data_IF_573208091703
#
_entry.id   IF_573208091703
#
_cell.length_a   1.000
_cell.length_b   1.000
_cell.length_c   1.000
_cell.angle_alpha   90.00
_cell.angle_beta   90.00
_cell.angle_gamma   90.00
#
_symmetry.space_group_name_H-M   'P 1'
#
loop_
_entity.id
_entity.type
_entity.pdbx_description
1 polymer ?
#
# COMPACT_ATOMS: atom_id res chain seq x y z
N UNK A 1 -123.35 -6.68 -83.12
CA UNK A 1 -123.96 -5.64 -84.47
C UNK A 1 -124.36 -7.59 -84.34
N UNK A 2 -125.78 -7.58 -84.77
CA UNK A 2 -126.50 -8.90 -84.66
C UNK A 2 -128.44 -8.37 -84.89
N UNK A 3 -129.04 -7.59 -85.75
CA UNK A 3 -130.41 -7.81 -86.30
C UNK A 3 -131.13 -8.04 -84.70
N UNK A 4 -132.30 -7.13 -84.21
CA UNK A 4 -133.52 -7.26 -84.04
C UNK A 4 -134.80 -8.12 -84.72
N UNK A 5 -134.62 -8.76 -84.42
CA UNK A 5 -136.22 -9.88 -85.39
C UNK A 5 -137.11 -8.57 -85.35
N UNK A 6 -137.93 -8.92 -86.24
CA UNK A 6 -139.21 -7.52 -86.47
C UNK A 6 -139.91 -8.05 -85.39
N UNK A 7 -141.08 -7.16 -85.03
CA UNK A 7 -141.93 -7.29 -84.59
C UNK A 7 -143.43 -7.64 -85.22
N UNK A 8 -143.78 -9.09 -85.00
CA UNK A 8 -144.81 -10.12 -85.54
C UNK A 8 -145.79 -9.32 -84.38
N UNK A 9 -147.09 -8.32 -84.66
CA UNK A 9 -148.04 -7.09 -84.13
C UNK A 9 -149.39 -8.52 -83.98
N UNK A 10 -149.46 -8.71 -82.73
CA UNK A 10 -150.15 -10.03 -82.58
C UNK A 10 -151.91 -9.23 -83.05
N UNK A 11 -152.85 -10.25 -83.22
CA UNK A 11 -153.78 -9.96 -83.92
C UNK A 11 -154.78 -9.16 -82.91
N UNK A 12 -155.12 -9.47 -81.43
CA UNK A 12 -155.34 -9.90 -80.01
C UNK A 12 -155.08 -8.84 -79.41
N UNK A 13 -155.25 -7.28 -79.00
CA UNK A 13 -155.20 -6.41 -77.88
C UNK A 13 -155.66 -7.20 -76.30
N UNK A 14 -154.82 -7.91 -75.82
CA UNK A 14 -155.29 -8.65 -74.43
C UNK A 14 -155.14 -7.71 -73.68
N UNK A 15 -155.50 -6.42 -73.51
CA UNK A 15 -155.26 -5.33 -72.21
C UNK A 15 -157.05 -4.97 -71.86
N UNK A 16 -158.11 -5.51 -72.89
CA UNK A 16 -159.35 -5.54 -72.81
C UNK A 16 -160.16 -6.51 -72.68
N UNK A 17 -160.09 -7.32 -70.92
CA UNK A 17 -160.51 -8.62 -70.74
C UNK A 17 -162.25 -8.76 -70.92
N UNK A 18 -162.54 -7.40 -71.08
CA UNK A 18 -163.99 -7.59 -71.42
C UNK A 18 -164.75 -7.15 -72.17
N UNK A 19 -164.24 -7.51 -73.56
CA UNK A 19 -164.97 -7.57 -74.79
C UNK A 19 -165.01 -8.61 -75.34
N UNK A 20 -164.41 -9.77 -74.86
CA UNK A 20 -164.82 -10.82 -74.89
C UNK A 20 -166.09 -11.94 -74.56
N UNK A 21 -167.44 -11.78 -75.59
CA UNK A 21 -168.56 -11.78 -75.65
C UNK A 21 -168.60 -13.67 -75.23
N UNK A 22 -167.84 -14.04 -76.10
CA UNK A 22 -168.12 -15.49 -76.44
C UNK A 22 -166.61 -16.02 -75.96
N UNK A 23 -167.25 -17.04 -74.91
CA UNK A 23 -165.71 -18.13 -74.68
C UNK A 23 -165.01 -19.04 -75.14
N UNK A 24 -165.19 -19.05 -76.70
CA UNK A 24 -164.61 -19.69 -77.67
C UNK A 24 -163.57 -18.51 -78.19
N UNK A 25 -163.21 -17.23 -78.29
CA UNK A 25 -162.35 -16.11 -78.22
C UNK A 25 -161.20 -16.07 -77.12
N UNK A 26 -161.84 -16.16 -75.81
CA UNK A 26 -161.25 -16.50 -74.44
C UNK A 26 -160.17 -17.50 -74.59
N UNK A 27 -160.43 -18.64 -74.96
CA UNK A 27 -159.32 -19.68 -75.40
C UNK A 27 -158.89 -19.50 -76.05
N UNK A 28 -158.79 -19.03 -77.31
CA UNK A 28 -158.12 -18.93 -78.25
C UNK A 28 -156.88 -17.93 -77.98
N UNK A 29 -157.14 -16.74 -77.11
CA UNK A 29 -156.55 -15.64 -76.32
C UNK A 29 -154.98 -16.32 -75.50
N UNK A 30 -155.82 -17.24 -74.47
CA UNK A 30 -155.04 -17.95 -73.80
C UNK A 30 -154.56 -18.82 -74.45
N UNK A 31 -154.54 -19.83 -75.33
CA UNK A 31 -153.76 -20.39 -75.94
C UNK A 31 -152.80 -19.68 -76.76
N UNK A 32 -153.24 -18.92 -77.51
CA UNK A 32 -151.88 -17.72 -78.14
C UNK A 32 -151.23 -17.44 -76.71
N UNK A 33 -151.60 -17.11 -76.01
CA UNK A 33 -150.48 -16.72 -74.64
C UNK A 33 -150.11 -17.67 -73.86
N UNK A 34 -150.46 -18.61 -74.01
CA UNK A 34 -149.19 -19.69 -73.23
C UNK A 34 -148.40 -20.37 -74.54
N UNK A 35 -148.77 -20.18 -76.09
CA UNK A 35 -147.49 -20.64 -76.49
C UNK A 35 -146.65 -19.54 -77.22
N UNK A 36 -146.99 -17.91 -76.59
CA UNK A 36 -145.98 -17.05 -76.66
C UNK A 36 -145.20 -17.19 -75.51
N UNK A 37 -145.23 -17.74 -74.25
CA UNK A 37 -144.81 -17.42 -72.72
C UNK A 37 -143.97 -19.04 -73.39
N UNK A 38 -144.86 -20.24 -73.63
CA UNK A 38 -143.42 -21.23 -74.39
C UNK A 38 -142.21 -20.89 -75.20
N UNK A 39 -142.96 -20.17 -75.62
CA UNK A 39 -141.80 -19.49 -76.93
C UNK A 39 -140.69 -18.48 -76.51
N UNK A 40 -140.92 -17.71 -75.75
CA UNK A 40 -140.15 -17.07 -74.87
C UNK A 40 -139.27 -17.79 -73.47
N UNK A 41 -139.73 -19.04 -73.16
CA UNK A 41 -139.23 -19.79 -72.20
C UNK A 41 -138.01 -20.26 -72.51
N UNK A 42 -138.17 -21.00 -73.73
CA UNK A 42 -137.45 -21.42 -74.61
C UNK A 42 -136.77 -20.80 -75.36
N UNK A 43 -136.69 -19.54 -75.49
CA UNK A 43 -135.73 -18.63 -76.04
C UNK A 43 -134.62 -18.17 -74.72
N UNK A 44 -135.54 -17.78 -73.54
CA UNK A 44 -134.63 -17.48 -72.49
C UNK A 44 -133.83 -18.91 -72.01
N UNK A 45 -134.30 -20.16 -71.77
CA UNK A 45 -133.62 -21.26 -72.02
C UNK A 45 -132.16 -21.33 -72.82
N UNK A 46 -132.60 -20.86 -74.17
CA UNK A 46 -131.09 -21.13 -75.30
C UNK A 46 -130.82 -20.08 -74.82
N UNK A 47 -130.92 -18.31 -74.38
CA UNK A 47 -130.21 -17.61 -74.26
C UNK A 47 -129.21 -17.54 -72.83
N UNK A 48 -129.67 -18.63 -71.57
CA UNK A 48 -129.00 -18.89 -70.60
C UNK A 48 -128.23 -19.75 -70.85
N UNK A 49 -128.19 -21.23 -71.84
CA UNK A 49 -127.45 -21.97 -72.13
C UNK A 49 -126.54 -21.04 -73.11
N UNK A 50 -126.50 -20.15 -73.81
CA UNK A 50 -125.73 -19.58 -74.37
C UNK A 50 -125.01 -18.72 -73.80
N UNK A 51 -125.35 -17.87 -72.64
CA UNK A 51 -124.69 -16.86 -71.82
C UNK A 51 -123.68 -17.81 -70.44
N UNK A 52 -124.20 -19.57 -70.02
CA UNK A 52 -123.29 -20.53 -69.40
C UNK A 52 -122.64 -20.96 -70.37
N UNK A 53 -122.48 -21.10 -71.41
CA UNK A 53 -121.72 -21.76 -72.61
C UNK A 53 -120.53 -20.52 -72.86
N UNK A 54 -120.75 -19.33 -73.23
CA UNK A 54 -120.01 -18.11 -73.28
C UNK A 54 -119.06 -17.73 -71.95
N UNK A 55 -119.44 -17.65 -70.76
CA UNK A 55 -119.31 -17.57 -69.22
C UNK A 55 -118.20 -19.09 -69.10
N UNK A 56 -118.73 -20.34 -69.43
CA UNK A 56 -117.67 -21.25 -69.52
C UNK A 56 -116.39 -20.90 -70.36
N UNK A 57 -116.58 -20.89 -71.39
CA UNK A 57 -115.55 -19.94 -72.35
C UNK A 57 -114.47 -19.32 -71.94
N UNK A 58 -114.97 -18.41 -71.45
CA UNK A 58 -114.22 -17.12 -70.89
C UNK A 58 -113.54 -17.60 -69.57
N UNK A 59 -114.25 -18.41 -68.83
CA UNK A 59 -113.56 -18.96 -67.80
C UNK A 59 -112.33 -19.79 -68.28
N UNK A 60 -112.18 -20.83 -69.07
CA UNK A 60 -111.65 -21.29 -69.48
C UNK A 60 -110.30 -20.79 -70.25
N UNK A 61 -110.72 -19.51 -71.34
CA UNK A 61 -109.81 -18.56 -71.25
C UNK A 61 -108.94 -17.90 -70.36
N UNK A 62 -109.31 -17.66 -69.37
CA UNK A 62 -108.49 -16.64 -68.38
C UNK A 62 -107.97 -17.79 -67.62
N UNK A 63 -108.06 -19.26 -67.20
CA UNK A 63 -107.48 -20.30 -66.36
C UNK A 63 -106.24 -20.65 -67.51
N UNK A 64 -106.42 -21.06 -68.95
CA UNK A 64 -105.47 -21.18 -69.87
C UNK A 64 -104.87 -19.71 -69.92
N UNK A 65 -104.93 -18.51 -69.82
CA UNK A 65 -104.18 -16.91 -69.50
C UNK A 65 -103.61 -17.17 -68.47
N UNK A 66 -103.97 -17.55 -67.51
CA UNK A 66 -103.22 -17.88 -65.70
C UNK A 66 -102.27 -18.83 -65.63
N UNK A 67 -102.79 -20.03 -66.34
CA UNK A 67 -101.41 -21.32 -66.61
C UNK A 67 -100.19 -20.71 -67.71
N UNK A 68 -100.65 -19.93 -68.51
CA UNK A 68 -99.15 -19.77 -69.41
C UNK A 68 -98.51 -18.66 -68.40
N UNK A 69 -99.04 -17.73 -67.82
CA UNK A 69 -98.47 -16.48 -67.01
C UNK A 69 -97.94 -17.42 -65.50
N UNK A 70 -97.96 -18.06 -65.26
CA UNK A 70 -97.76 -19.01 -64.48
C UNK A 70 -96.35 -19.74 -64.66
N UNK A 71 -96.12 -20.60 -65.94
CA UNK A 71 -95.14 -21.09 -66.56
C UNK A 71 -94.47 -20.07 -67.35
N UNK A 72 -94.39 -19.03 -67.33
CA UNK A 72 -93.73 -17.29 -67.64
C UNK A 72 -93.19 -17.14 -66.42
N UNK A 73 -94.17 -17.17 -65.35
CA UNK A 73 -93.25 -17.20 -64.08
C UNK A 73 -92.37 -17.84 -63.92
N UNK A 74 -92.59 -18.95 -63.91
CA UNK A 74 -91.93 -20.23 -63.46
C UNK A 74 -90.48 -20.22 -64.33
N UNK A 75 -90.52 -19.75 -65.13
CA UNK A 75 -89.29 -19.74 -66.51
C UNK A 75 -88.67 -18.57 -66.21
N UNK A 76 -89.08 -17.63 -65.62
CA UNK A 76 -88.19 -16.22 -65.21
C UNK A 76 -87.70 -16.32 -63.91
N UNK A 77 -88.47 -17.25 -62.91
CA UNK A 77 -87.85 -17.39 -61.78
C UNK A 77 -86.30 -18.78 -61.62
N UNK A 78 -86.69 -19.09 -62.45
CA UNK A 78 -85.77 -20.08 -63.13
C UNK A 78 -84.39 -19.92 -63.34
N UNK A 79 -84.37 -18.85 -64.79
CA UNK A 79 -83.53 -17.96 -65.05
C UNK A 79 -82.91 -17.11 -64.26
N UNK A 80 -83.62 -16.21 -63.72
CA UNK A 80 -82.85 -15.64 -62.43
C UNK A 80 -82.16 -17.03 -61.22
N UNK A 81 -82.64 -17.95 -60.80
CA UNK A 81 -82.02 -18.41 -59.96
C UNK A 81 -80.87 -19.06 -61.06
N UNK A 82 -81.04 -19.54 -62.16
CA UNK A 82 -79.37 -19.86 -62.57
C UNK A 82 -78.55 -18.60 -62.85
N UNK A 83 -78.94 -17.28 -63.38
CA UNK A 83 -78.14 -16.62 -62.99
C UNK A 83 -77.68 -16.04 -62.00
N UNK A 84 -77.91 -16.31 -60.81
CA UNK A 84 -77.61 -15.88 -59.44
C UNK A 84 -76.68 -17.11 -59.21
N UNK A 85 -76.97 -18.59 -59.47
CA UNK A 85 -75.86 -19.55 -58.97
C UNK A 85 -74.74 -19.04 -60.17
N UNK A 86 -74.95 -18.80 -61.32
CA UNK A 86 -73.88 -18.78 -61.83
C UNK A 86 -73.01 -16.86 -61.59
N UNK A 87 -73.71 -16.57 -60.81
CA UNK A 87 -72.96 -15.28 -60.44
C UNK A 87 -71.97 -15.56 -59.08
N UNK A 88 -72.62 -15.94 -58.35
CA UNK A 88 -72.20 -16.57 -56.96
C UNK A 88 -71.31 -17.61 -57.15
N UNK A 89 -71.11 -18.42 -58.50
CA UNK A 89 -70.07 -19.30 -58.55
C UNK A 89 -68.61 -18.89 -59.33
N UNK A 90 -69.39 -16.86 -60.30
CA UNK A 90 -67.97 -15.77 -60.39
C UNK A 90 -67.30 -15.51 -59.47
N UNK A 91 -68.52 -14.90 -58.46
CA UNK A 91 -67.64 -14.20 -57.36
C UNK A 91 -66.73 -14.88 -55.98
N UNK A 92 -67.11 -16.31 -56.22
CA UNK A 92 -66.56 -17.66 -55.40
C UNK A 92 -65.18 -17.74 -56.27
N UNK A 93 -65.10 -17.78 -57.46
CA UNK A 93 -63.86 -17.92 -58.51
C UNK A 93 -63.37 -17.13 -58.21
N UNK A 94 -63.26 -15.58 -58.55
CA UNK A 94 -62.82 -14.24 -58.35
C UNK A 94 -62.38 -14.00 -56.69
N UNK A 95 -62.93 -14.43 -55.74
CA UNK A 95 -62.22 -14.33 -54.44
C UNK A 95 -61.42 -15.43 -54.05
N UNK A 96 -61.65 -17.10 -54.86
CA UNK A 96 -60.59 -17.99 -54.51
C UNK A 96 -59.37 -17.15 -55.57
N UNK A 97 -59.36 -16.87 -56.48
CA UNK A 97 -58.09 -16.11 -57.27
C UNK A 97 -57.76 -14.95 -56.65
N UNK A 98 -58.44 -14.01 -56.19
CA UNK A 98 -57.53 -12.92 -55.12
C UNK A 98 -56.68 -13.57 -54.03
N UNK A 99 -57.30 -15.13 -53.33
CA UNK A 99 -56.94 -15.58 -52.18
C UNK A 99 -55.12 -15.99 -52.94
N UNK A 100 -55.62 -17.31 -53.93
CA UNK A 100 -54.12 -17.03 -54.25
C UNK A 100 -53.53 -16.10 -54.68
N UNK A 101 -53.87 -14.87 -54.83
CA UNK A 101 -52.47 -14.11 -55.44
C UNK A 101 -52.32 -13.26 -54.29
N UNK A 102 -53.37 -13.43 -53.31
CA UNK A 102 -52.44 -13.07 -51.98
C UNK A 102 -51.63 -14.04 -50.97
N UNK A 103 -51.34 -14.92 -51.34
CA UNK A 103 -50.94 -15.99 -50.53
C UNK A 103 -49.93 -16.25 -51.15
N UNK A 104 -49.68 -16.09 -52.75
CA UNK A 104 -48.49 -16.00 -53.78
C UNK A 104 -47.48 -14.93 -53.29
N UNK A 105 -48.16 -13.63 -53.19
CA UNK A 105 -47.40 -12.65 -52.79
C UNK A 105 -46.97 -13.13 -51.48
N UNK A 106 -47.67 -13.03 -50.47
CA UNK A 106 -47.35 -13.72 -48.82
C UNK A 106 -45.77 -14.52 -49.27
N UNK A 107 -46.12 -15.76 -50.19
CA UNK A 107 -44.95 -16.65 -50.06
C UNK A 107 -43.86 -15.76 -50.73
N UNK A 108 -44.05 -15.11 -51.85
CA UNK A 108 -43.07 -14.29 -52.43
C UNK A 108 -42.39 -13.31 -51.15
N UNK A 109 -43.35 -12.70 -50.38
CA UNK A 109 -42.56 -11.74 -48.98
C UNK A 109 -41.89 -13.05 -47.89
N UNK A 110 -42.64 -14.19 -47.68
CA UNK A 110 -41.48 -14.75 -47.22
C UNK A 110 -40.19 -15.45 -47.74
N UNK A 111 -39.97 -15.73 -48.57
CA UNK A 111 -38.96 -16.23 -49.41
C UNK A 111 -38.21 -14.91 -49.04
N UNK A 112 -38.27 -13.49 -49.43
CA UNK A 112 -37.59 -12.55 -49.87
C UNK A 112 -37.08 -12.20 -48.11
N UNK A 113 -38.02 -12.11 -47.36
CA UNK A 113 -37.21 -12.22 -45.76
C UNK A 113 -36.67 -13.73 -45.78
N UNK A 114 -36.62 -14.61 -45.64
CA UNK A 114 -35.95 -15.74 -45.57
C UNK A 114 -34.28 -15.20 -46.22
N UNK A 115 -34.29 -15.14 -47.65
CA UNK A 115 -33.08 -14.84 -48.28
C UNK A 115 -32.62 -13.35 -47.45
N UNK A 116 -33.06 -12.60 -47.32
CA UNK A 116 -32.46 -11.42 -46.20
C UNK A 116 -31.80 -11.75 -45.27
N UNK A 117 -32.90 -12.58 -44.65
CA UNK A 117 -32.25 -13.02 -42.97
C UNK A 117 -30.89 -13.60 -43.34
N UNK A 118 -30.68 -14.80 -44.13
CA UNK A 118 -29.62 -15.44 -44.60
C UNK A 118 -28.49 -14.93 -44.85
N UNK A 119 -28.36 -13.70 -45.70
CA UNK A 119 -27.84 -12.96 -46.02
C UNK A 119 -27.24 -12.24 -44.80
N UNK A 120 -27.77 -11.70 -43.98
CA UNK A 120 -27.09 -11.03 -42.55
C UNK A 120 -26.62 -12.09 -42.01
N UNK A 121 -26.91 -13.07 -41.76
CA UNK A 121 -26.67 -14.55 -41.17
C UNK A 121 -24.95 -14.42 -41.35
N UNK A 122 -25.16 -14.78 -42.76
CA UNK A 122 -23.73 -14.72 -43.88
C UNK A 122 -22.45 -13.86 -43.05
N UNK A 123 -23.28 -12.25 -43.42
CA UNK A 123 -22.43 -11.69 -43.24
C UNK A 123 -22.22 -11.29 -41.60
N UNK A 124 -22.75 -11.77 -40.44
CA UNK A 124 -22.64 -12.08 -39.68
C UNK A 124 -21.38 -12.78 -39.02
N UNK A 125 -21.45 -13.97 -39.92
CA UNK A 125 -20.48 -15.09 -39.70
C UNK A 125 -19.41 -14.91 -40.25
N UNK A 126 -19.50 -14.01 -41.10
CA UNK A 126 -18.31 -13.78 -42.02
C UNK A 126 -17.56 -12.18 -40.82
N UNK A 127 -18.41 -11.23 -40.88
CA UNK A 127 -17.66 -10.61 -39.69
C UNK A 127 -17.23 -11.02 -38.25
N UNK A 128 -17.97 -12.26 -37.75
CA UNK A 128 -17.61 -12.87 -36.70
C UNK A 128 -16.06 -13.81 -36.70
N UNK A 129 -15.74 -14.02 -37.74
CA UNK A 129 -14.66 -14.92 -37.92
C UNK A 129 -13.19 -13.44 -38.45
N UNK A 130 -13.99 -12.75 -39.01
CA UNK A 130 -12.84 -11.97 -38.97
C UNK A 130 -12.03 -10.98 -37.24
N UNK A 131 -13.23 -10.96 -37.05
CA UNK A 131 -12.84 -10.51 -35.40
C UNK A 131 -11.93 -11.59 -34.97
N UNK A 132 -13.02 -13.12 -34.78
CA UNK A 132 -11.47 -14.06 -34.18
C UNK A 132 -10.49 -14.03 -35.08
N UNK A 133 -10.11 -13.93 -35.96
CA UNK A 133 -9.10 -14.18 -36.42
C UNK A 133 -7.94 -12.73 -35.86
N UNK A 134 -8.69 -11.87 -35.81
CA UNK A 134 -8.16 -10.07 -35.89
C UNK A 134 -7.55 -10.36 -33.91
N UNK A 135 -8.77 -10.56 -33.05
CA UNK A 135 -8.53 -11.57 -31.82
C UNK A 135 -7.10 -12.54 -31.37
N UNK A 136 -7.15 -13.62 -32.49
CA UNK A 136 -5.59 -14.61 -32.46
C UNK A 136 -4.87 -13.67 -32.69
N UNK A 137 -4.43 -13.11 -33.70
CA UNK A 137 -3.39 -11.88 -34.20
C UNK A 137 -2.93 -11.34 -33.10
N UNK A 138 -3.67 -10.63 -32.32
CA UNK A 138 -3.65 -9.53 -31.19
C UNK A 138 -3.08 -10.43 -30.26
N UNK A 139 -3.28 -11.76 -29.56
CA UNK A 139 -3.15 -12.13 -29.01
C UNK A 139 -1.61 -13.17 -29.07
N UNK A 140 -1.63 -13.65 -30.19
CA UNK A 140 -0.21 -14.06 -30.72
C UNK A 140 1.00 -12.68 -30.75
N UNK A 141 0.54 -11.58 -31.48
CA UNK A 141 1.52 -10.32 -30.94
C UNK A 141 2.01 -10.50 -29.85
N UNK A 142 0.64 -10.42 -28.49
CA UNK A 142 0.68 -10.01 -27.23
C UNK A 142 1.97 -11.30 -26.25
N UNK A 143 1.64 -12.43 -27.08
CA UNK A 143 2.45 -13.43 -26.44
C UNK A 143 4.07 -13.20 -27.15
N UNK A 144 4.22 -12.78 -28.06
CA UNK A 144 5.75 -12.55 -28.42
C UNK A 144 6.34 -11.19 -27.74
N UNK A 145 5.49 -9.94 -27.57
CA UNK A 145 6.15 -8.99 -26.94
C UNK A 145 6.57 -9.81 -25.13
N UNK A 146 5.22 -10.75 -24.88
CA UNK A 146 5.57 -10.96 -23.27
C UNK A 146 7.00 -12.12 -23.37
N UNK A 147 7.01 -12.39 -24.45
CA UNK A 147 8.36 -13.27 -24.57
C UNK A 147 9.94 -12.55 -24.51
N UNK A 148 9.61 -11.41 -25.51
CA UNK A 148 10.57 -10.67 -25.67
C UNK A 148 11.11 -9.72 -23.94
N UNK A 149 9.99 -9.38 -23.28
CA UNK A 149 10.08 -9.00 -21.94
C UNK A 149 10.78 -9.83 -21.38
N UNK A 150 10.34 -11.03 -21.02
CA UNK A 150 10.74 -11.96 -20.04
C UNK A 150 12.25 -12.47 -20.24
N UNK A 151 12.30 -12.28 -21.86
CA UNK A 151 14.21 -12.60 -22.40
C UNK A 151 14.92 -11.66 -21.93
N UNK A 152 14.48 -10.30 -21.62
CA UNK A 152 15.06 -8.64 -21.08
C UNK A 152 14.84 -8.66 -19.17
N UNK A 153 14.10 -9.40 -18.55
CA UNK A 153 14.05 -9.44 -17.37
C UNK A 153 15.27 -10.42 -17.00
N UNK A 154 14.96 -11.76 -17.92
CA UNK A 154 16.77 -12.29 -17.76
C UNK A 154 17.52 -11.93 -17.93
N UNK A 155 17.79 -11.50 -18.93
CA UNK A 155 19.63 -10.56 -19.19
C UNK A 155 19.35 -9.49 -17.96
N UNK A 156 18.72 -9.05 -17.32
CA UNK A 156 18.59 -8.33 -16.18
C UNK A 156 19.34 -8.86 -14.95
N UNK A 157 18.34 -9.49 -14.59
CA UNK A 157 19.11 -10.42 -13.71
C UNK A 157 19.98 -11.25 -13.55
N UNK A 158 20.60 -11.58 -14.80
CA UNK A 158 21.87 -12.20 -14.70
C UNK A 158 22.62 -10.81 -14.92
N UNK A 159 22.97 -9.56 -15.20
CA UNK A 159 23.60 -8.59 -15.31
C UNK A 159 23.39 -8.16 -13.67
N UNK A 160 22.38 -8.15 -12.85
CA UNK A 160 22.49 -7.78 -11.43
C UNK A 160 23.52 -8.84 -10.91
N UNK A 161 22.71 -9.74 -11.00
CA UNK A 161 23.74 -11.01 -10.54
C UNK A 161 25.52 -10.77 -10.79
N UNK A 162 26.27 -10.80 -12.53
CA UNK A 162 27.35 -10.18 -12.41
C UNK A 162 28.34 -9.37 -11.62
N UNK A 163 27.16 -8.00 -11.45
CA UNK A 163 27.46 -6.86 -10.90
C UNK A 163 27.72 -6.87 -9.24
N UNK A 164 26.58 -7.72 -8.76
CA UNK A 164 26.54 -8.17 -7.31
C UNK A 164 27.90 -9.10 -6.89
N UNK A 165 28.14 -9.91 -7.78
CA UNK A 165 29.47 -10.57 -7.92
C UNK A 165 30.86 -9.66 -8.04
N UNK A 166 30.80 -8.64 -9.12
CA UNK A 166 31.89 -8.02 -8.99
C UNK A 166 32.02 -7.22 -7.55
N UNK A 167 30.75 -6.40 -6.90
CA UNK A 167 31.06 -5.63 -5.68
C UNK A 167 31.50 -6.76 -5.14
N UNK A 168 31.17 -7.43 -4.52
CA UNK A 168 31.67 -9.10 -3.75
C UNK A 168 33.11 -8.86 -4.13
N UNK A 169 33.64 -9.23 -5.07
CA UNK A 169 35.04 -9.00 -4.69
C UNK A 169 35.90 -7.76 -4.81
N UNK A 170 35.42 -6.93 -5.24
CA UNK A 170 35.78 -5.96 -5.01
C UNK A 170 35.90 -5.30 -3.53
N UNK A 171 34.89 -5.64 -2.58
CA UNK A 171 34.76 -5.61 -1.58
C UNK A 171 36.27 -6.67 -0.63
N UNK A 172 35.98 -8.11 -1.15
CA UNK A 172 37.29 -9.12 -0.54
C UNK A 172 38.32 -8.07 -0.82
N UNK A 173 39.12 -7.86 -1.82
CA UNK A 173 39.88 -6.82 -2.37
C UNK A 173 40.45 -5.90 -1.56
N UNK A 174 39.51 -4.96 -1.00
CA UNK A 174 39.54 -3.80 -0.11
C UNK A 174 39.58 -4.08 1.13
N UNK A 175 38.97 -5.65 1.64
CA UNK A 175 39.65 -5.82 2.84
C UNK A 175 40.62 -6.59 3.40
N UNK A 176 41.54 -7.12 2.27
CA UNK A 176 42.78 -7.84 1.90
C UNK A 176 43.59 -6.57 2.06
N UNK A 177 43.06 -5.55 1.43
CA UNK A 177 44.07 -4.40 1.64
C UNK A 177 43.91 -3.51 2.65
N UNK A 178 43.03 -3.88 3.40
CA UNK A 178 43.32 -3.00 4.92
C UNK A 178 43.96 -4.12 5.79
N UNK A 179 43.71 -5.18 6.24
CA UNK A 179 44.49 -5.95 6.67
C UNK A 179 46.28 -5.99 6.58
N UNK A 180 46.15 -5.74 5.32
CA UNK A 180 47.83 -5.86 4.91
C UNK A 180 48.39 -4.40 5.83
N UNK A 181 47.70 -3.27 5.50
CA UNK A 181 47.94 -1.78 6.15
C UNK A 181 48.14 -2.08 7.69
N UNK A 182 47.06 -2.21 7.69
CA UNK A 182 46.45 -2.64 9.45
C UNK A 182 48.06 -3.48 10.08
N UNK A 183 48.24 -5.00 9.02
CA UNK A 183 49.50 -5.03 9.68
C UNK A 183 50.77 -5.08 9.32
N UNK A 184 50.97 -3.95 8.38
CA UNK A 184 52.51 -3.08 8.28
C UNK A 184 52.73 -2.06 9.49
N UNK A 185 51.35 -1.43 9.75
CA UNK A 185 50.73 -0.23 11.00
C UNK A 185 51.25 -0.86 12.20
N UNK A 186 50.81 -2.20 12.33
CA UNK A 186 51.35 -3.21 13.92
C UNK A 186 53.25 -3.05 13.57
N UNK A 187 53.19 -3.70 12.37
CA UNK A 187 54.68 -3.93 12.55
C UNK A 187 55.62 -2.39 12.81
N UNK A 188 55.29 -1.86 12.33
CA UNK A 188 55.99 0.21 12.61
C UNK A 188 55.82 0.12 13.97
N UNK A 189 54.50 0.21 14.38
CA UNK A 189 54.86 0.15 15.87
C UNK A 189 54.81 -0.38 16.63
N UNK A 190 55.24 -1.89 16.62
CA UNK A 190 55.96 -2.98 17.25
C UNK A 190 57.88 -2.21 17.40
N UNK A 191 58.50 -1.95 15.84
CA UNK A 191 59.68 -1.62 15.64
C UNK A 191 59.95 -0.38 16.07
N UNK A 192 59.01 0.49 16.54
CA UNK A 192 58.96 2.17 17.40
C UNK A 192 59.36 1.62 18.63
N UNK A 193 57.96 0.77 19.20
CA UNK A 193 58.25 0.30 20.63
C UNK A 193 59.46 -0.06 21.37
N UNK A 194 59.96 -1.03 20.35
CA UNK A 194 61.57 -1.82 20.46
C UNK A 194 62.53 -0.60 20.43
N UNK A 195 62.07 0.15 19.71
CA UNK A 195 63.67 1.33 19.50
C UNK A 195 63.30 2.44 20.60
N UNK A 196 62.15 2.65 21.11
CA UNK A 196 62.62 3.29 22.47
C UNK A 196 62.41 2.61 24.18
N UNK A 197 62.16 1.28 23.84
CA UNK A 197 62.65 0.41 25.11
C UNK A 197 64.10 -0.04 25.10
N UNK A 198 64.68 0.17 23.72
CA UNK A 198 66.23 -0.10 23.20
C UNK A 198 66.49 1.67 24.23
N UNK A 199 65.98 2.65 23.61
CA UNK A 199 67.24 4.45 24.09
C UNK A 199 66.50 4.41 25.35
N UNK A 200 65.47 3.81 25.85
CA UNK A 200 65.14 3.34 27.49
C UNK A 200 66.01 2.72 27.99
N UNK A 201 66.38 1.49 27.79
CA UNK A 201 67.43 0.70 28.37
C UNK A 201 68.74 1.30 28.61
N UNK A 202 69.09 1.92 27.72
CA UNK A 202 70.43 2.07 27.43
C UNK A 202 70.65 4.01 28.37
N UNK A 203 69.52 4.58 28.27
CA UNK A 203 69.58 5.46 29.53
C UNK A 203 69.42 5.03 30.63
N UNK A 204 68.54 4.24 31.20
CA UNK A 204 68.72 3.43 32.15
C UNK A 204 70.18 2.68 32.99
N UNK A 205 70.86 2.18 31.82
CA UNK A 205 72.19 1.68 32.57
C UNK A 205 73.06 2.87 32.27
N UNK A 206 73.05 3.56 31.69
CA UNK A 206 73.93 5.21 31.82
C UNK A 206 73.37 6.50 32.97
N UNK A 207 72.28 5.86 33.37
CA UNK A 207 71.98 6.76 35.19
C UNK A 207 72.76 5.65 36.25
N UNK A 208 72.15 3.96 36.04
CA UNK A 208 73.00 3.12 36.89
C UNK A 208 74.53 3.38 36.75
N UNK A 209 74.81 3.46 35.72
CA UNK A 209 76.38 3.85 35.96
C UNK A 209 76.78 5.45 35.97
N UNK A 210 76.59 6.35 36.48
CA UNK A 210 76.04 7.48 36.82
C UNK A 210 76.05 7.43 38.36
N UNK A 211 74.91 6.66 38.66
CA UNK A 211 74.63 6.61 40.29
C UNK A 211 75.35 5.24 40.96
N UNK A 212 76.04 4.41 40.30
CA UNK A 212 77.34 3.71 40.46
C UNK A 212 78.25 4.16 40.94
N UNK A 213 78.82 5.16 40.60
CA UNK A 213 79.74 6.17 40.31
C UNK A 213 79.73 6.98 41.46
N UNK A 214 78.67 7.51 41.82
CA UNK A 214 78.32 8.59 42.92
C UNK A 214 78.19 8.39 43.90
N UNK A 215 77.43 7.01 43.92
CA UNK A 215 77.77 6.02 45.31
C UNK A 215 78.98 5.62 45.69
N UNK A 216 79.53 5.32 44.60
CA UNK A 216 81.44 4.91 44.71
C UNK A 216 82.34 6.13 45.52
N UNK A 217 81.58 7.34 44.82
CA UNK A 217 82.26 8.94 45.64
C UNK A 217 81.66 8.85 46.81
N UNK A 218 80.40 9.00 47.14
CA UNK A 218 79.31 8.90 48.75
C UNK A 218 79.81 8.24 49.87
N UNK A 219 80.34 6.63 49.00
CA UNK A 219 80.59 5.56 49.62
C UNK A 219 81.97 5.62 50.36
N UNK A 220 82.91 6.29 49.27
CA UNK A 220 84.16 7.13 49.64
C UNK A 220 84.58 7.94 50.78
N UNK A 221 83.27 8.77 50.62
CA UNK A 221 83.19 10.20 51.76
C UNK A 221 82.26 9.51 53.29
N UNK A 222 81.48 8.57 53.03
CA UNK A 222 81.03 8.06 53.82
C UNK A 222 82.10 7.79 54.75
N UNK A 223 82.63 6.91 54.32
CA UNK A 223 84.02 5.88 54.56
C UNK A 223 85.10 6.84 55.51
N UNK A 224 85.07 7.83 54.40
CA UNK A 224 86.38 9.26 55.46
C UNK A 224 85.56 9.72 56.72
N UNK A 225 84.42 9.78 56.31
CA UNK A 225 82.89 10.65 57.06
C UNK A 225 83.27 9.66 58.23
N UNK A 226 82.32 8.47 58.90
CA UNK A 226 83.22 7.28 59.80
C UNK A 226 84.21 7.54 60.42
N UNK A 227 85.33 7.45 59.01
CA UNK A 227 86.69 7.48 60.02
C UNK A 227 86.90 8.62 60.61
N UNK A 228 86.50 9.61 60.52
CA UNK A 228 86.80 11.07 61.23
C UNK A 228 85.70 11.55 62.47
N UNK A 229 84.51 10.41 62.03
CA UNK A 229 83.17 10.67 63.18
C UNK A 229 83.49 9.56 64.42
N UNK A 230 84.41 8.63 64.18
CA UNK A 230 84.78 7.60 65.23
C UNK A 230 85.83 8.12 65.98
N UNK A 231 86.38 9.07 65.29
CA UNK A 231 87.31 10.29 66.19
C UNK A 231 86.74 11.24 66.74
N UNK A 232 85.39 11.85 66.45
CA UNK A 232 85.26 13.06 66.82
C UNK A 232 82.96 12.80 67.23
N UNK A 233 83.51 12.20 68.12
CA UNK A 233 82.04 11.86 69.57
C UNK A 233 80.99 12.65 69.16
N UNK A 234 79.77 11.95 69.51
CA UNK A 234 78.15 12.24 69.65
C UNK A 234 77.87 13.84 69.10
N UNK A 235 76.84 14.03 68.53
CA UNK A 235 75.56 14.91 68.35
C UNK A 235 74.26 14.63 67.88
N UNK A 236 73.12 15.12 68.99
CA UNK A 236 72.12 14.82 68.68
C UNK A 236 71.03 15.41 67.80
N UNK A 237 71.65 16.85 67.12
CA UNK A 237 70.86 17.74 66.32
C UNK A 237 70.29 17.17 65.18
N UNK A 238 71.44 16.28 64.44
CA UNK A 238 71.25 15.40 63.55
C UNK A 238 70.20 14.56 62.99
N UNK A 239 69.47 14.21 64.50
CA UNK A 239 68.32 13.50 64.52
C UNK A 239 67.30 14.37 64.15
N UNK A 240 67.19 15.28 64.51
CA UNK A 240 66.29 16.32 64.24
C UNK A 240 65.79 17.01 62.99
N UNK A 241 66.52 17.03 62.14
CA UNK A 241 66.78 16.87 60.51
C UNK A 241 65.99 15.89 59.73
N UNK A 242 66.58 14.68 60.68
CA UNK A 242 66.04 13.61 59.98
C UNK A 242 64.59 12.81 60.12
N UNK A 243 64.22 13.75 61.04
CA UNK A 243 62.64 12.90 61.49
C UNK A 243 61.88 14.53 60.88
N UNK A 244 61.83 15.47 60.43
CA UNK A 244 61.55 16.85 59.87
C UNK A 244 61.17 16.40 58.26
N UNK A 245 62.27 15.58 57.67
CA UNK A 245 62.13 15.23 56.68
C UNK A 245 61.49 13.49 56.36
N UNK A 246 61.45 12.89 57.60
CA UNK A 246 60.55 11.28 57.07
C UNK A 246 58.97 11.96 57.32
N UNK A 247 58.94 12.53 58.02
CA UNK A 247 57.08 13.44 58.56
C UNK A 247 56.53 14.07 57.15
N UNK A 248 57.32 14.77 56.34
CA UNK A 248 57.11 15.61 54.88
C UNK A 248 57.05 14.25 54.02
N UNK A 249 58.11 13.13 53.88
CA UNK A 249 57.42 11.94 53.10
C UNK A 249 55.98 11.47 53.55
N UNK A 250 56.41 11.06 54.76
CA UNK A 250 54.46 10.90 55.07
C UNK A 250 53.46 11.43 55.16
N UNK A 251 53.34 12.82 55.22
CA UNK A 251 52.38 13.92 54.58
C UNK A 251 52.10 13.68 52.99
N UNK A 252 53.10 13.37 52.20
CA UNK A 252 53.19 13.15 51.03
C UNK A 252 52.53 12.18 50.34
N UNK A 253 53.17 10.74 50.91
CA UNK A 253 52.62 9.33 50.94
C UNK A 253 51.18 9.16 51.29
N UNK A 254 50.35 9.79 52.57
CA UNK A 254 49.15 10.09 52.46
C UNK A 254 48.12 11.01 51.59
N UNK A 255 48.73 12.05 51.41
CA UNK A 255 48.25 13.41 50.10
C UNK A 255 48.24 11.97 49.10
N UNK A 256 48.67 11.12 48.56
CA UNK A 256 48.99 10.22 47.46
C UNK A 256 47.74 9.33 47.41
N UNK A 257 47.67 8.76 48.62
CA UNK A 257 46.45 7.54 49.43
C UNK A 257 45.31 8.23 49.35
N UNK A 258 44.97 9.16 50.17
CA UNK A 258 43.60 10.42 49.88
C UNK A 258 43.28 10.41 48.28
N UNK A 259 43.93 10.48 47.22
CA UNK A 259 44.04 10.96 45.93
C UNK A 259 43.46 9.60 44.83
N UNK A 260 44.13 8.23 45.53
CA UNK A 260 44.00 7.12 45.06
C UNK A 260 42.53 6.84 45.23
N UNK A 261 41.73 7.04 46.60
CA UNK A 261 40.34 6.71 46.78
C UNK A 261 39.32 7.94 45.99
N UNK A 262 40.22 8.57 45.37
CA UNK A 262 39.14 9.85 45.00
C UNK A 262 38.82 8.93 43.17
N UNK A 263 40.24 8.96 42.86
CA UNK A 263 40.30 7.94 41.34
C UNK A 263 39.05 7.08 41.42
N UNK A 264 39.10 6.22 42.57
CA UNK A 264 38.53 4.93 42.48
C UNK A 264 37.09 5.13 42.72
N UNK A 265 36.64 6.08 43.60
CA UNK A 265 35.30 6.52 43.69
C UNK A 265 34.71 7.19 41.96
N UNK A 266 35.78 7.80 41.05
CA UNK A 266 35.25 8.89 39.97
C UNK A 266 35.20 7.45 38.85
N UNK A 267 35.99 5.79 39.23
CA UNK A 267 35.66 5.00 38.00
C UNK A 267 34.62 4.38 38.32
N UNK A 268 34.25 4.12 39.69
CA UNK A 268 32.88 3.75 40.14
C UNK A 268 31.67 4.52 39.25
N UNK A 269 31.66 5.50 39.25
CA UNK A 269 30.47 6.72 38.67
C UNK A 269 30.46 6.28 37.42
N UNK A 270 31.70 6.80 36.86
CA UNK A 270 31.78 6.19 35.30
C UNK A 270 31.49 5.02 35.05
N UNK A 271 31.68 3.58 35.52
CA UNK A 271 31.18 2.48 35.31
C UNK A 271 29.66 2.55 34.93
N UNK A 272 28.95 3.38 36.52
CA UNK A 272 27.61 3.38 36.73
C UNK A 272 27.16 4.05 35.78
N UNK A 273 27.09 4.54 34.82
CA UNK A 273 26.91 6.01 34.03
C UNK A 273 26.83 5.38 32.83
N UNK A 274 28.07 4.40 32.35
CA UNK A 274 27.91 3.16 31.06
C UNK A 274 26.99 2.59 31.24
N UNK A 275 26.19 2.06 32.82
CA UNK A 275 25.28 0.94 32.69
C UNK A 275 24.33 1.59 32.35
N UNK A 276 23.88 2.60 33.14
CA UNK A 276 22.69 4.03 32.90
C UNK A 276 22.41 4.10 31.11
N UNK A 277 22.98 4.55 30.28
CA UNK A 277 23.36 5.08 29.11
C UNK A 277 22.94 3.91 28.27
N UNK A 278 23.85 2.79 28.31
CA UNK A 278 23.57 1.34 27.79
C UNK A 278 21.88 0.81 27.81
N UNK A 279 21.20 0.83 29.23
CA UNK A 279 19.65 0.28 29.31
C UNK A 279 18.88 1.64 29.40
N UNK A 280 19.49 2.67 28.89
CA UNK A 280 18.35 3.62 28.48
C UNK A 280 18.34 3.50 26.65
N UNK A 281 19.48 3.59 26.32
CA UNK A 281 19.74 3.19 24.58
C UNK A 281 18.88 2.10 24.59
N UNK A 282 18.56 0.72 25.27
CA UNK A 282 17.93 -0.66 24.72
C UNK A 282 16.69 -0.41 24.69
N UNK A 283 16.20 0.52 25.75
CA UNK A 283 14.87 0.73 25.98
C UNK A 283 14.31 1.69 24.99
N UNK A 284 15.03 2.94 24.38
CA UNK A 284 14.75 3.29 23.44
C UNK A 284 14.68 2.66 21.86
N UNK A 285 15.42 2.08 22.01
CA UNK A 285 15.51 0.84 20.93
C UNK A 285 14.41 0.17 20.41
N UNK A 286 13.61 -0.70 21.86
CA UNK A 286 12.44 -1.43 22.17
C UNK A 286 11.07 -0.94 21.91
N UNK A 287 11.09 0.85 22.59
CA UNK A 287 10.31 1.66 22.11
C UNK A 287 10.11 1.92 20.67
N UNK A 288 11.25 2.40 19.65
CA UNK A 288 11.31 2.38 18.82
C UNK A 288 10.73 1.18 17.42
N UNK A 289 10.94 -0.08 17.92
CA UNK A 289 10.96 -1.35 17.67
C UNK A 289 9.09 -1.60 17.71
N UNK A 290 8.54 -1.31 18.80
CA UNK A 290 7.23 -0.84 18.92
C UNK A 290 6.53 0.21 18.27
N UNK A 291 6.71 0.87 18.08
CA UNK A 291 6.42 2.01 17.29
C UNK A 291 6.85 1.50 15.80
N UNK A 292 7.37 0.96 15.32
CA UNK A 292 7.46 0.58 13.99
C UNK A 292 6.83 -0.34 13.56
N UNK A 293 6.50 -1.93 14.38
CA UNK A 293 5.37 -2.50 14.19
C UNK A 293 4.15 -2.44 14.64
N UNK A 294 3.41 -0.96 15.25
CA UNK A 294 2.29 -0.35 15.43
C UNK A 294 1.85 0.02 14.02
N UNK A 295 3.24 1.14 13.73
CA UNK A 295 3.32 1.94 12.37
C UNK A 295 2.82 0.59 10.91
N UNK A 296 3.66 -0.16 11.18
CA UNK A 296 3.45 -1.51 10.36
C UNK A 296 1.72 -2.27 10.08
N UNK A 297 1.67 -1.98 11.51
CA UNK A 297 0.29 -2.92 11.12
C UNK A 297 -0.70 -1.82 11.09
N UNK A 298 -1.19 -0.56 10.92
CA UNK A 298 -1.50 0.54 10.70
C UNK A 298 -1.66 0.57 9.01
N UNK A 299 -0.51 0.43 8.74
CA UNK A 299 -0.22 0.18 6.93
C UNK A 299 -0.63 -0.75 6.37
N UNK A 300 -0.75 -2.25 6.69
CA UNK A 300 -1.80 -3.55 6.66
C UNK A 300 -3.04 -3.31 6.60
N UNK A 301 -3.66 -2.09 7.66
CA UNK A 301 -5.12 -2.25 8.02
C UNK A 301 -5.57 -1.41 6.51
N UNK A 302 -4.94 -0.53 6.29
CA UNK A 302 -5.20 1.05 5.45
C UNK A 302 -5.03 -0.06 4.36
N UNK A 303 -4.06 -0.59 3.77
CA UNK A 303 -4.20 -1.03 2.62
C UNK A 303 -5.16 -2.66 2.46
N UNK A 304 -5.57 -3.05 3.53
CA UNK A 304 -6.75 -3.63 3.28
C UNK A 304 -8.30 -3.66 3.18
N UNK A 305 -8.38 -2.15 3.90
CA UNK A 305 -9.44 -1.08 3.76
C UNK A 305 -9.30 -0.35 2.09
N UNK A 306 -8.22 -0.56 1.31
CA UNK A 306 -8.21 -0.01 0.43
C UNK A 306 -8.95 -0.90 -0.68
N UNK A 307 -8.18 -2.36 -0.40
CA UNK A 307 -8.24 -3.00 -1.41
C UNK A 307 -10.38 -3.52 -1.28
N UNK A 308 -10.58 -3.64 -0.06
CA UNK A 308 -12.12 -3.42 0.05
C UNK A 308 -12.93 -2.25 -0.85
N UNK A 309 -12.56 -1.44 -0.64
CA UNK A 309 -13.30 -0.09 -1.07
C UNK A 309 -13.16 -0.48 -2.62
N UNK A 310 -11.89 -0.58 -2.92
CA UNK A 310 -11.67 -1.11 -4.58
C UNK A 310 -12.66 -1.98 -5.05
N UNK A 311 -12.85 -3.16 -4.63
CA UNK A 311 -13.75 -4.33 -4.60
C UNK A 311 -15.14 -3.85 -4.75
N UNK A 312 -15.28 -2.66 -3.75
CA UNK A 312 -16.97 -2.01 -3.53
C UNK A 312 -17.00 -1.08 -4.76
N UNK A 313 -16.05 -0.69 -5.28
CA UNK A 313 -16.04 0.74 -6.33
C UNK A 313 -16.50 -0.26 -7.28
N UNK A 314 -15.65 -1.62 -7.59
CA UNK A 314 -16.08 -2.02 -9.07
C UNK A 314 -17.77 -2.78 -8.83
N UNK A 315 -17.63 -3.11 -7.68
CA UNK A 315 -19.38 -3.64 -7.64
C UNK A 315 -20.44 -3.09 -7.86
N UNK A 316 -20.13 -1.24 -7.93
CA UNK A 316 -21.00 -0.49 -8.02
C UNK A 316 -21.32 -0.31 -9.37
N UNK A 317 -19.98 -0.63 -10.20
CA UNK A 317 -19.87 -0.01 -11.48
C UNK A 317 -20.50 -1.41 -12.29
N UNK A 318 -20.72 -2.27 -11.83
CA UNK A 318 -21.37 -3.94 -12.12
C UNK A 318 -22.81 -3.32 -11.95
N UNK A 319 -23.13 -2.99 -10.95
CA UNK A 319 -24.75 -2.84 -10.84
C UNK A 319 -25.36 -1.46 -11.39
N UNK A 320 -24.60 -0.49 -11.75
CA UNK A 320 -24.62 0.37 -12.82
C UNK A 320 -24.70 0.15 -14.31
N UNK A 321 -24.15 -0.63 -14.67
CA UNK A 321 -24.22 -1.49 -15.92
C UNK A 321 -25.12 -2.33 -15.94
N UNK A 322 -25.57 -2.83 -14.97
CA UNK A 322 -26.68 -3.96 -14.60
C UNK A 322 -28.02 -2.60 -15.03
N UNK A 323 -28.02 -1.97 -14.20
CA UNK A 323 -29.06 -0.55 -14.23
C UNK A 323 -29.84 -0.31 -15.79
N UNK A 324 -28.32 0.27 -16.15
CA UNK A 324 -28.45 0.82 -18.07
C UNK A 324 -29.11 -0.29 -18.45
N UNK A 325 -28.83 -1.28 -18.09
CA UNK A 325 -29.35 -2.41 -19.15
C UNK A 325 -30.32 -2.96 -19.12
N UNK A 326 -31.20 -2.31 -17.98
CA UNK A 326 -32.64 -3.03 -18.49
C UNK A 326 -34.04 -2.05 -18.68
N UNK A 327 -34.55 -2.41 -20.11
CA UNK A 327 -35.57 -1.72 -20.39
C UNK A 327 -36.05 -1.01 -19.20
N UNK A 328 -36.14 0.60 -20.25
CA UNK A 328 -37.48 1.22 -19.50
C UNK A 328 -38.66 1.26 -18.80
N UNK A 329 -39.54 0.51 -18.70
CA UNK A 329 -40.55 0.05 -18.34
C UNK A 329 -40.36 -0.19 -16.78
N UNK A 330 -41.20 0.69 -16.01
CA UNK A 330 -41.47 0.24 -14.42
C UNK A 330 -40.47 1.47 -14.26
N UNK A 331 -40.70 2.59 -13.26
CA UNK A 331 -39.86 3.03 -12.52
C UNK A 331 -40.22 2.40 -11.22
N UNK A 332 -38.96 1.29 -11.00
CA UNK A 332 -38.94 0.35 -9.43
C UNK A 332 -38.10 1.36 -8.43
N UNK A 333 -38.86 2.15 -7.94
CA UNK A 333 -38.22 2.83 -6.55
C UNK A 333 -37.79 2.07 -5.43
N UNK A 334 -37.65 0.38 -5.59
CA UNK A 334 -37.31 -0.44 -5.12
C UNK A 334 -35.33 -0.72 -5.26
N UNK A 335 -34.98 -0.49 -6.84
CA UNK A 335 -33.70 0.10 -7.06
C UNK A 335 -32.84 1.04 -6.82
N UNK A 336 -33.99 2.07 -7.32
CA UNK A 336 -33.75 3.54 -6.65
C UNK A 336 -32.97 3.49 -4.84
N UNK A 337 -33.76 3.03 -4.60
CA UNK A 337 -33.38 2.76 -2.88
C UNK A 337 -31.98 1.58 -2.38
N UNK A 338 -32.35 0.59 -3.16
CA UNK A 338 -30.99 -0.24 -3.41
C UNK A 338 -29.79 0.43 -3.91
N UNK A 339 -29.57 1.29 -4.67
CA UNK A 339 -28.52 2.37 -5.27
C UNK A 339 -27.89 3.32 -4.01
N UNK A 340 -29.48 4.07 -2.97
CA UNK A 340 -29.01 4.74 -2.17
C UNK A 340 -28.39 4.32 -1.02
N UNK A 341 -28.97 2.59 -0.72
CA UNK A 341 -28.90 1.97 0.69
C UNK A 341 -27.00 1.79 0.24
N UNK A 342 -26.80 1.36 -0.69
CA UNK A 342 -25.19 0.86 -1.09
C UNK A 342 -24.50 2.22 -1.18
N UNK A 343 -24.41 3.24 -1.71
CA UNK A 343 -24.06 4.84 -1.57
C UNK A 343 -23.85 5.33 0.08
N UNK A 344 -24.69 5.14 0.48
CA UNK A 344 -24.59 5.28 2.14
C UNK A 344 -23.80 4.29 3.13
N UNK A 345 -24.03 3.10 2.53
CA UNK A 345 -23.03 2.34 2.96
C UNK A 345 -21.33 2.45 2.76
N UNK A 346 -20.87 3.09 1.35
CA UNK A 346 -20.11 2.84 0.88
C UNK A 346 -19.65 4.32 1.21
N UNK A 347 -20.16 5.50 1.59
CA UNK A 347 -19.87 6.64 2.12
C UNK A 347 -19.40 6.40 3.36
N UNK A 348 -19.96 5.74 4.12
CA UNK A 348 -19.69 5.35 5.51
C UNK A 348 -18.70 4.45 5.83
N UNK A 349 -17.87 3.94 5.12
CA UNK A 349 -16.88 2.88 5.10
C UNK A 349 -15.67 4.14 4.36
N UNK A 350 -15.97 4.94 3.15
CA UNK A 350 -15.15 5.63 2.86
C UNK A 350 -14.04 6.94 4.25
N UNK A 351 -15.67 7.51 4.85
CA UNK A 351 -15.44 7.66 6.27
C UNK A 351 -14.58 7.34 7.19
N UNK A 352 -14.79 5.79 7.54
CA UNK A 352 -14.06 4.56 8.18
C UNK A 352 -12.32 5.09 7.74
N UNK A 353 -12.47 4.73 6.64
CA UNK A 353 -10.78 5.06 5.88
C UNK A 353 -10.34 6.07 6.23
N UNK A 354 -11.14 7.27 6.02
CA UNK A 354 -10.79 8.84 6.08
C UNK A 354 -9.96 8.50 7.96
N UNK A 355 -11.15 8.62 8.77
CA UNK A 355 -10.63 8.05 10.08
C UNK A 355 -9.14 6.96 10.56
N UNK A 356 -9.25 6.02 9.84
CA UNK A 356 -8.38 5.15 9.71
C UNK A 356 -6.67 5.79 9.79
N UNK A 357 -7.05 6.82 8.34
CA UNK A 357 -5.87 7.55 7.88
C UNK A 357 -5.41 8.95 8.63
N UNK A 358 -6.15 9.47 8.86
CA UNK A 358 -5.84 10.75 9.93
C UNK A 358 -5.32 10.28 11.20
N UNK A 359 -5.63 8.75 11.89
CA UNK A 359 -5.00 7.91 13.01
C UNK A 359 -3.29 7.78 12.56
N UNK A 360 -3.89 6.90 11.51
CA UNK A 360 -2.13 6.82 10.67
C UNK A 360 -1.24 7.64 10.68
N UNK A 361 -1.42 9.09 10.64
CA UNK A 361 -1.25 10.60 10.45
C UNK A 361 -0.45 10.71 11.43
N UNK A 362 -1.17 10.89 12.59
CA UNK A 362 -0.95 10.70 13.52
C UNK A 362 -0.02 10.31 14.24
N UNK A 363 0.06 8.73 14.40
CA UNK A 363 0.98 7.94 14.87
C UNK A 363 2.32 8.04 14.70
N UNK A 364 2.42 9.02 12.61
CA UNK A 364 3.47 9.14 12.02
C UNK A 364 4.39 10.10 12.50
N UNK A 365 3.47 11.19 12.98
CA UNK A 365 3.72 12.73 13.42
C UNK A 365 4.37 12.20 15.03
N UNK A 366 3.56 11.49 15.97
CA UNK A 366 4.00 10.95 16.76
C UNK A 366 5.97 10.46 17.15
N UNK A 367 5.61 9.20 16.19
CA UNK A 367 7.27 8.64 15.85
C UNK A 367 8.07 9.44 15.39
N UNK A 368 7.45 10.49 14.55
CA UNK A 368 8.76 11.88 14.39
C UNK A 368 8.80 12.62 15.54
N UNK A 369 8.51 12.80 16.38
CA UNK A 369 8.73 13.57 17.84
C UNK A 369 9.17 13.14 18.32
N UNK A 370 9.07 11.43 18.82
CA UNK A 370 9.91 11.00 19.56
C UNK A 370 11.33 10.46 19.16
N UNK A 371 11.06 10.47 17.55
CA UNK A 371 13.01 10.33 16.97
C UNK A 371 13.71 12.03 17.32
N UNK A 372 12.88 12.87 17.07
CA UNK A 372 13.64 14.23 17.83
C UNK A 372 13.75 14.82 19.06
N UNK A 373 12.94 13.86 19.69
CA UNK A 373 12.89 13.77 21.22
C UNK A 373 14.48 12.48 21.56
N UNK A 374 14.56 11.79 20.97
CA UNK A 374 16.15 10.52 21.21
C UNK A 374 16.91 11.48 20.40
N UNK A 375 16.98 12.24 19.38
CA UNK A 375 18.12 13.08 18.73
C UNK A 375 18.49 14.21 19.47
N UNK A 376 17.59 14.82 20.35
CA UNK A 376 17.93 15.89 21.28
C UNK A 376 18.29 15.38 22.95
N UNK A 377 18.03 13.92 23.25
CA UNK A 377 18.47 13.44 23.99
C UNK A 377 20.12 13.22 23.75
N UNK A 378 20.50 12.06 23.02
CA UNK A 378 21.69 12.08 22.21
C UNK A 378 22.70 13.24 21.96
N UNK A 379 21.96 14.34 21.71
CA UNK A 379 22.91 15.39 21.86
C UNK A 379 23.28 16.56 23.07
N UNK A 380 21.89 16.20 24.22
CA UNK A 380 22.10 16.21 25.78
C UNK A 380 23.34 15.18 26.03
N UNK A 381 23.37 14.26 26.07
CA UNK A 381 24.02 12.90 26.24
C UNK A 381 26.05 13.29 25.56
N UNK A 382 25.56 13.55 24.47
CA UNK A 382 27.06 14.00 23.45
C UNK A 382 27.55 15.25 24.38
N UNK A 383 27.18 16.32 24.17
CA UNK A 383 27.54 17.36 25.31
C UNK A 383 28.30 17.21 26.59
N UNK A 384 26.83 16.81 27.62
CA UNK A 384 27.56 15.57 28.90
C UNK A 384 28.92 15.40 28.93
N UNK A 385 28.57 14.16 28.03
CA UNK A 385 29.92 13.29 27.46
C UNK A 385 31.63 14.62 27.22
N UNK A 386 31.13 15.72 26.60
CA UNK A 386 32.26 16.55 26.29
C UNK A 386 32.65 17.46 27.58
N UNK A 387 31.72 18.04 28.33
CA UNK A 387 31.88 18.45 30.11
C UNK A 387 32.53 17.43 30.93
N UNK A 388 32.13 15.89 30.66
CA UNK A 388 33.26 14.97 31.60
C UNK A 388 34.36 14.85 31.30
N UNK A 389 34.74 14.30 29.69
CA UNK A 389 36.49 14.61 29.28
C UNK A 389 37.19 15.99 29.33
N UNK A 390 36.39 17.30 29.49
CA UNK A 390 37.22 18.16 29.53
C UNK A 390 37.79 18.14 31.40
N UNK A 391 36.75 17.85 31.88
CA UNK A 391 36.66 17.65 33.23
C UNK A 391 37.79 16.84 33.50
N UNK A 392 37.80 15.63 33.13
CA UNK A 392 38.51 14.83 33.49
C UNK A 392 40.48 15.55 32.96
N UNK A 393 40.49 16.12 31.39
CA UNK A 393 41.64 16.63 30.80
C UNK A 393 42.29 17.89 31.93
N UNK A 394 41.38 18.37 32.48
CA UNK A 394 41.21 19.83 33.39
C UNK A 394 42.05 19.10 35.34
N UNK A 395 41.58 17.79 35.27
CA UNK A 395 42.26 16.87 36.37
C UNK A 395 43.37 16.63 36.11
N UNK A 396 43.83 15.61 34.41
CA UNK A 396 44.73 15.40 34.71
C UNK A 396 46.18 16.64 34.61
N UNK A 397 45.57 17.43 34.12
CA UNK A 397 46.51 18.81 33.98
C UNK A 397 47.04 19.39 35.74
N UNK A 398 45.88 18.94 36.53
CA UNK A 398 46.30 19.61 37.92
C UNK A 398 47.22 18.56 38.77
N UNK A 399 46.88 17.07 37.92
CA UNK A 399 48.38 16.23 38.50
C UNK A 399 49.33 15.96 38.35
N UNK A 400 49.81 16.80 36.86
CA UNK A 400 51.01 16.95 36.12
C UNK A 400 51.32 18.17 37.14
N UNK A 401 50.67 19.09 37.23
CA UNK A 401 51.22 20.58 38.05
C UNK A 401 51.66 20.40 39.40
N UNK A 402 50.96 19.06 39.60
CA UNK A 402 51.37 18.71 41.13
C UNK A 402 52.35 17.68 41.16
N UNK A 403 52.63 16.72 40.05
CA UNK A 403 54.01 16.42 40.07
C UNK A 403 55.29 17.05 39.32
N UNK A 404 55.09 18.02 39.07
CA UNK A 404 56.25 18.54 38.57
C UNK A 404 56.03 19.44 40.04
N UNK A 405 55.37 20.22 41.04
CA UNK A 405 55.92 20.71 42.17
C UNK A 405 56.15 19.39 43.01
N UNK A 406 56.01 18.32 43.10
CA UNK A 406 56.83 17.66 44.09
C UNK A 406 58.33 17.35 43.35
N UNK A 407 58.34 17.00 41.96
CA UNK A 407 59.43 16.92 41.16
C UNK A 407 60.89 18.63 41.83
N UNK A 408 59.89 19.49 41.92
CA UNK A 408 60.97 20.60 42.47
C UNK A 408 60.80 20.51 43.84
N UNK A 409 60.30 19.94 44.59
CA UNK A 409 60.32 20.32 46.07
C UNK A 409 61.44 18.91 46.38
N UNK A 410 61.42 17.82 45.86
CA UNK A 410 62.69 16.64 45.26
C UNK A 410 64.27 17.23 45.36
N UNK A 411 64.25 17.91 44.27
CA UNK A 411 65.13 18.80 43.61
C UNK A 411 65.60 19.87 44.79
N UNK A 412 64.67 20.07 45.27
CA UNK A 412 64.94 21.30 46.72
C UNK A 412 65.78 20.72 47.62
N UNK A 413 64.97 19.39 47.78
CA UNK A 413 65.81 18.96 48.62
C UNK A 413 66.77 17.55 48.84
N UNK A 414 67.19 17.42 47.62
CA UNK A 414 68.40 16.90 47.24
C UNK A 414 69.82 18.09 46.97
N UNK A 415 69.20 19.55 46.93
CA UNK A 415 69.81 20.64 46.94
C UNK A 415 70.43 20.76 48.31
N UNK A 416 69.41 20.94 49.29
CA UNK A 416 69.34 21.37 50.48
C UNK A 416 70.29 19.99 51.29
N UNK A 417 69.89 18.88 51.11
CA UNK A 417 71.18 17.94 51.59
C UNK A 417 72.30 18.04 51.03
N UNK A 418 72.92 18.60 49.59
CA UNK A 418 74.11 18.44 49.25
C UNK A 418 74.77 20.02 49.94
N UNK A 419 74.53 21.00 50.09
CA UNK A 419 74.44 22.36 51.03
C UNK A 419 74.96 21.82 52.10
N UNK A 420 74.18 20.74 53.31
CA UNK A 420 74.78 20.08 54.49
C UNK A 420 76.07 19.56 54.30
N UNK A 421 76.14 18.89 53.34
CA UNK A 421 77.36 17.62 53.06
C UNK A 421 78.23 18.90 52.84
N UNK A 422 78.12 19.55 52.20
CA UNK A 422 79.42 21.03 51.71
C UNK A 422 79.62 21.62 53.24
N UNK A 423 78.53 22.07 54.12
CA UNK A 423 78.67 22.24 55.17
C UNK A 423 79.31 21.85 56.31
N UNK A 424 79.01 20.54 56.28
CA UNK A 424 79.67 19.22 57.19
C UNK A 424 81.64 19.22 56.44
N UNK A 425 81.51 18.99 55.41
CA UNK A 425 82.91 18.93 54.95
C UNK A 425 83.77 20.10 55.39
N UNK A 426 83.07 21.07 55.07
CA UNK A 426 84.44 22.77 55.74
C UNK A 426 84.33 22.29 57.25
N UNK A 427 83.69 22.31 57.77
CA UNK A 427 83.28 22.34 59.56
C UNK A 427 84.47 21.34 59.83
N UNK A 428 84.33 20.00 59.13
CA UNK A 428 85.46 19.00 59.25
C UNK A 428 87.20 19.31 59.06
N UNK A 429 86.83 19.74 58.28
CA UNK A 429 88.09 20.56 57.56
C UNK A 429 88.88 21.73 58.68
N UNK A 430 88.25 22.14 59.31
CA UNK A 430 88.33 23.14 60.08
C UNK A 430 88.55 22.52 61.39
N UNK A 431 87.76 21.60 61.87
CA UNK A 431 88.22 20.76 63.16
C UNK A 431 89.79 20.15 62.60
N UNK A 432 90.42 19.72 61.17
CA UNK A 432 91.65 18.65 61.26
C UNK A 432 92.71 20.35 61.20
N UNK A 433 92.34 21.17 60.87
CA UNK A 433 93.34 22.10 60.55
C UNK A 433 93.46 22.50 62.62
N UNK A 434 92.74 22.66 63.54
CA UNK A 434 92.59 23.02 64.59
C UNK A 434 93.46 21.91 65.10
N UNK A 435 93.07 20.62 64.84
CA UNK A 435 94.18 19.30 65.53
C UNK A 435 95.47 19.23 65.17
N UNK A 436 95.52 19.79 64.11
CA UNK A 436 97.31 20.17 63.04
C UNK A 436 97.86 20.89 64.00
N UNK A 437 96.88 22.36 64.36
CA UNK A 437 97.88 23.41 65.10
C UNK A 437 98.00 23.06 66.61
N UNK A 438 96.72 22.11 67.43
CA UNK A 438 97.36 21.96 68.24
C UNK A 438 98.07 20.90 68.42
N UNK A 439 98.16 19.86 67.82
CA UNK A 439 99.47 18.89 67.73
C UNK A 439 100.85 19.53 67.15
N UNK A 440 100.80 20.88 66.51
CA UNK A 440 102.05 21.55 66.31
C UNK A 440 102.72 21.95 67.66
N UNK A 441 101.78 22.85 68.12
CA UNK A 441 101.89 23.49 69.38
C UNK A 441 102.28 22.45 70.39
N UNK A 442 101.50 21.06 70.69
CA UNK A 442 102.21 19.91 71.66
C UNK A 442 103.29 19.97 71.31
N UNK A 443 103.72 19.63 69.81
CA UNK A 443 104.99 19.19 69.50
C UNK A 443 106.39 20.54 69.78
N UNK A 444 106.21 21.51 69.55
CA UNK A 444 107.05 22.80 69.87
C UNK A 444 107.22 22.45 71.47
N UNK A 445 106.10 22.21 72.37
CA UNK A 445 105.96 22.53 73.48
C UNK A 445 106.84 21.16 74.22
N UNK A 446 106.55 19.99 73.58
CA UNK A 446 107.38 18.61 74.16
C UNK A 446 109.01 19.13 73.37
N UNK A 447 109.15 19.95 72.21
CA UNK A 447 110.79 20.20 71.37
C UNK A 447 111.84 21.37 72.67
N UNK A 448 110.61 21.89 73.29
CA UNK A 448 111.08 22.97 74.25
C UNK A 448 111.10 22.22 75.42
N UNK A 449 110.73 21.40 76.08
CA UNK A 449 110.94 20.64 77.21
C UNK A 449 111.63 19.61 76.94
N UNK A 450 112.22 19.12 75.87
CA UNK A 450 113.53 18.15 75.83
C UNK A 450 114.55 19.17 75.77
N UNK A 451 114.27 20.20 75.23
CA UNK A 451 115.66 21.08 75.47
C UNK A 451 115.75 21.73 76.40
N UNK A 452 114.72 22.15 77.61
CA UNK A 452 114.83 22.69 79.08
C UNK A 452 115.42 20.89 79.60
N UNK A 453 115.28 20.20 79.35
CA UNK A 453 116.24 18.66 80.04
C UNK A 453 117.30 18.37 79.33
N UNK A 454 118.04 18.91 78.50
CA UNK A 454 118.55 18.63 77.94
C UNK A 454 119.18 17.58 77.27
N UNK A 455 117.73 16.72 77.08
CA UNK A 455 117.68 15.57 76.11
C UNK A 455 118.35 15.92 74.60
N UNK A 456 119.45 15.41 74.39
CA UNK A 456 120.14 16.06 73.00
C UNK A 456 119.33 14.54 72.02
N UNK A 457 118.39 14.83 71.28
CA UNK A 457 117.95 13.75 69.95
C UNK A 457 119.24 13.00 69.58
N UNK A 458 118.64 11.37 70.23
CA UNK A 458 119.51 10.45 69.09
C UNK A 458 118.99 10.99 67.39
N UNK A 459 119.67 10.44 66.50
CA UNK A 459 119.55 9.56 65.10
C UNK A 459 119.31 8.60 64.89
N UNK A 460 118.25 8.15 64.27
CA UNK A 460 117.72 6.90 63.72
C UNK A 460 119.03 7.09 62.50
N UNK A 461 120.11 6.00 62.68
CA UNK A 461 120.74 5.59 61.72
C UNK A 461 119.81 4.87 60.36
N UNK A 462 120.44 5.32 59.55
CA UNK A 462 119.94 4.38 57.70
C UNK A 462 119.16 3.22 58.11
N UNK A 463 118.49 3.30 56.56
CA UNK A 463 118.23 2.11 55.94
C UNK A 463 118.19 2.58 54.44
N UNK A 464 118.91 1.86 53.61
CA UNK A 464 119.48 1.79 52.53
C UNK A 464 118.57 1.91 51.30
N UNK A 465 118.12 2.39 49.83
CA UNK A 465 117.57 1.79 49.37
C UNK A 465 117.76 0.52 48.21
N UNK A 466 116.83 -0.56 47.79
CA UNK A 466 116.53 -1.30 47.62
C UNK A 466 115.12 -1.93 46.51
N UNK A 467 115.46 -1.82 45.27
CA UNK A 467 114.59 -1.82 43.89
C UNK A 467 113.16 -1.32 43.97
#
# INVERSE_FOLDING_TARGET
MSERPEKDEAPFDITRVDDIANIETARMALRWALERLSSLEKLNAELLRKAEWELRMRIKAEEEFKSQLELERAHAEEALRLRRSQLDEEYAAKAAARQREHEGRLAEARERAQQSAARLDEEYSKRRQELETDYRSRLDALSLVESKIRSKETSLADRETEFERFCATQKAELVVEIARIEKEAERKAAERVQSLQAALEARLKSVEEAWARDKAFLDRQVAQWRAQAEEAVSDEELRKDLRETQDDLRRAQESRDQQAKHFVGLEAAWKEGKELLKSSSEEAKRELARAREAAAQAQETAARALKELAAAEASLERLKAEAASRPRQAKDSAAERSLREERDRLESQLRSVEAAHRDAQSLRQEAARIKEGCAAREGELWSRGRELMEREAALMARVAEREEAVGRAEARLKAASLKLLRAYRSKRAAIERLKAEAAADLAAQVAQAKARLGLRSDRPDGKRPGR
#
